data_IF_149424034388
#
_entry.id   IF_149424034388
#
_cell.length_a   1.000
_cell.length_b   1.000
_cell.length_c   1.000
_cell.angle_alpha   90.00
_cell.angle_beta   90.00
_cell.angle_gamma   90.00
#
_symmetry.space_group_name_H-M   'P 1'
#
loop_
_entity.id
_entity.type
_entity.pdbx_description
1 polymer ?
#
# COMPACT_ATOMS: atom_id res chain seq x y z
N UNK A 1 -1.02 -30.10 9.54
CA UNK A 1 -0.15 -29.05 8.85
C UNK A 1 -0.41 -27.81 8.67
N UNK A 2 -0.54 -26.81 9.44
CA UNK A 2 -0.81 -25.49 9.91
C UNK A 2 -1.14 -24.36 8.39
N UNK A 3 -2.42 -24.78 7.44
CA UNK A 3 -2.51 -24.20 6.32
C UNK A 3 -2.32 -22.96 6.43
N UNK A 4 -1.29 -21.55 5.71
CA UNK A 4 -1.59 -20.46 5.97
C UNK A 4 -2.77 -19.80 5.89
N UNK A 5 -3.59 -18.26 6.14
CA UNK A 5 -4.50 -18.22 5.72
C UNK A 5 -4.44 -17.83 4.22
N UNK A 6 -3.76 -17.43 3.71
CA UNK A 6 -3.61 -17.10 1.72
C UNK A 6 -3.01 -18.23 1.63
N UNK A 7 -3.21 -19.48 1.69
CA UNK A 7 -2.58 -20.79 0.84
C UNK A 7 -2.89 -20.99 -0.69
N UNK A 8 -2.23 -21.08 -1.28
CA UNK A 8 -2.82 -20.95 -3.13
C UNK A 8 -3.03 -20.16 -3.59
N UNK A 9 -3.74 -18.67 -2.81
CA UNK A 9 -3.79 -17.41 -3.33
C UNK A 9 -2.25 -16.76 -4.09
N UNK A 10 -2.73 -16.17 -5.38
CA UNK A 10 -1.47 -14.89 -6.45
C UNK A 10 -2.08 -13.63 -5.50
N UNK A 11 -0.78 -12.93 -4.77
CA UNK A 11 -1.23 -11.78 -4.91
C UNK A 11 -0.30 -10.99 -5.72
N UNK A 12 -0.71 -9.53 -5.94
CA UNK A 12 0.35 -8.94 -6.69
C UNK A 12 0.47 -7.19 -4.90
N UNK A 13 1.71 -7.19 -4.70
CA UNK A 13 2.00 -6.04 -3.82
C UNK A 13 2.70 -4.92 -4.76
N UNK A 14 2.62 -3.59 -4.85
CA UNK A 14 3.18 -2.48 -5.33
C UNK A 14 4.03 -1.62 -4.30
N UNK A 15 4.81 -1.26 -4.77
CA UNK A 15 6.49 -1.20 -3.50
C UNK A 15 6.25 -1.82 -2.97
N UNK A 16 6.37 -3.44 -3.46
CA UNK A 16 6.92 -4.51 -2.74
C UNK A 16 8.64 -4.68 -1.99
N UNK A 17 9.69 -3.64 -2.52
CA UNK A 17 10.85 -4.08 -2.26
C UNK A 17 11.02 -3.39 -1.06
N UNK A 18 10.12 -2.57 -0.15
CA UNK A 18 10.67 -1.59 0.89
C UNK A 18 9.64 -1.37 1.97
N UNK A 19 9.88 -1.09 3.04
CA UNK A 19 8.61 -0.85 4.37
C UNK A 19 7.63 -1.31 4.00
N UNK A 20 6.29 -1.49 4.56
CA UNK A 20 4.93 -1.62 4.66
C UNK A 20 5.05 -2.94 3.34
N UNK A 21 5.74 -2.74 2.06
CA UNK A 21 5.06 -3.48 1.17
C UNK A 21 6.00 -4.32 0.95
N UNK A 22 7.51 -4.35 1.49
CA UNK A 22 8.42 -5.97 1.89
C UNK A 22 7.81 -6.68 3.33
N UNK A 23 7.62 -5.65 3.84
CA UNK A 23 6.72 -6.46 5.08
C UNK A 23 5.45 -7.56 4.89
N UNK A 24 4.35 -6.74 3.98
CA UNK A 24 3.85 -7.27 3.64
C UNK A 24 3.45 -8.28 2.28
N UNK A 25 4.59 -8.53 1.45
CA UNK A 25 5.18 -9.18 0.84
C UNK A 25 5.74 -11.37 1.32
N UNK A 26 6.71 -10.58 2.29
CA UNK A 26 6.88 -11.69 2.94
C UNK A 26 5.96 -12.29 4.40
N UNK A 27 5.00 -11.78 4.19
CA UNK A 27 3.91 -12.09 5.05
C UNK A 27 2.93 -12.89 4.45
N UNK A 28 2.86 -12.34 3.22
CA UNK A 28 1.94 -13.00 2.21
C UNK A 28 2.43 -14.65 1.96
N UNK A 29 4.02 -14.43 1.77
CA UNK A 29 4.61 -15.88 1.68
C UNK A 29 4.41 -16.90 2.38
N UNK A 30 4.57 -16.20 3.95
CA UNK A 30 4.71 -17.27 4.81
C UNK A 30 3.36 -17.51 5.45
N UNK A 31 2.36 -17.15 4.86
CA UNK A 31 1.05 -17.29 4.58
C UNK A 31 0.67 -18.49 3.78
N UNK A 32 1.62 -18.67 2.70
CA UNK A 32 0.83 -19.61 1.52
C UNK A 32 0.86 -18.96 0.16
N UNK A 33 0.97 -17.56 -0.01
CA UNK A 33 0.99 -16.98 -1.25
C UNK A 33 2.10 -17.43 -2.42
N UNK A 34 1.88 -16.71 -3.08
CA UNK A 34 2.73 -16.61 -4.00
C UNK A 34 2.42 -14.65 -4.67
N UNK A 35 3.47 -14.43 -4.46
CA UNK A 35 3.49 -12.69 -4.40
C UNK A 35 4.12 -12.24 -5.28
N UNK A 36 3.60 -11.44 -6.73
CA UNK A 36 4.02 -10.46 -7.61
C UNK A 36 4.35 -9.11 -6.87
N UNK A 37 5.81 -8.59 -6.36
CA UNK A 37 6.08 -7.40 -6.36
C UNK A 37 6.54 -6.52 -7.62
N UNK A 38 6.35 -5.36 -7.21
CA UNK A 38 6.75 -4.15 -8.20
C UNK A 38 7.21 -3.15 -7.28
N UNK A 39 8.19 -2.18 -8.13
CA UNK A 39 9.07 -1.08 -7.67
C UNK A 39 10.03 -0.75 -9.01
N UNK A 40 10.67 0.40 -8.53
CA UNK A 40 11.44 0.68 -9.57
C UNK A 40 12.85 0.71 -9.43
N UNK A 41 13.18 0.53 -8.76
CA UNK A 41 14.54 -0.10 -8.04
C UNK A 41 14.98 -1.51 -8.32
N UNK A 42 15.92 -1.82 -9.17
CA UNK A 42 15.43 -3.25 -9.49
C UNK A 42 16.76 -4.07 -8.31
N UNK A 43 17.75 -3.29 -7.94
CA UNK A 43 18.94 -3.78 -7.17
C UNK A 43 17.64 -4.53 -5.80
N UNK A 44 16.63 -3.24 -5.51
CA UNK A 44 16.01 -3.59 -3.74
C UNK A 44 15.32 -4.97 -4.29
N UNK A 45 14.61 -5.00 -5.99
CA UNK A 45 14.06 -5.84 -6.14
C UNK A 45 14.67 -7.42 -5.62
N UNK A 46 15.65 -7.33 -6.48
CA UNK A 46 16.61 -8.72 -6.13
C UNK A 46 17.03 -8.99 -4.68
N UNK A 47 17.08 -7.65 -4.27
CA UNK A 47 17.79 -8.01 -2.97
C UNK A 47 16.47 -8.79 -2.25
N UNK A 48 15.48 -7.73 -2.03
CA UNK A 48 13.89 -8.45 -1.67
C UNK A 48 13.49 -10.02 -2.18
N UNK A 49 14.11 -10.66 -3.12
CA UNK A 49 13.52 -11.74 -4.03
C UNK A 49 14.93 -12.82 -2.96
N UNK A 50 15.52 -12.72 -3.12
CA UNK A 50 17.19 -12.57 -2.49
C UNK A 50 16.81 -13.06 -0.74
N UNK A 51 16.09 -11.98 -0.47
CA UNK A 51 15.05 -12.04 1.14
C UNK A 51 14.32 -13.54 1.42
N UNK A 52 13.23 -13.28 0.76
CA UNK A 52 11.96 -14.01 0.57
C UNK A 52 12.34 -15.48 -0.10
N UNK A 53 13.29 -15.84 -0.81
CA UNK A 53 13.62 -16.88 -1.41
C UNK A 53 12.55 -17.77 -1.94
N UNK A 54 10.94 -17.88 -2.21
CA UNK A 54 10.68 -18.85 -3.15
C UNK A 54 9.09 -17.79 -3.19
N UNK A 55 8.20 -18.39 -3.48
CA UNK A 55 6.81 -18.23 -3.77
C UNK A 55 7.23 -16.57 -4.22
N UNK A 56 7.95 -16.07 -4.77
CA UNK A 56 7.86 -14.44 -5.11
C UNK A 56 8.72 -14.26 -6.16
N UNK A 57 7.66 -13.43 -7.35
CA UNK A 57 8.37 -12.52 -8.99
C UNK A 57 8.32 -11.33 -8.44
N UNK A 58 9.72 -10.66 -8.76
CA UNK A 58 10.07 -9.47 -8.94
C UNK A 58 9.75 -8.79 -10.48
N UNK A 59 9.04 -7.48 -10.65
CA UNK A 59 8.72 -7.04 -12.19
C UNK A 59 9.18 -5.25 -11.93
N UNK A 60 10.01 -5.26 -12.73
CA UNK A 60 10.42 -3.62 -12.26
C UNK A 60 9.70 -2.82 -13.06
N UNK A 61 9.34 -1.77 -12.48
CA UNK A 61 8.31 -0.56 -13.11
C UNK A 61 8.08 0.05 -11.93
N UNK A 62 7.41 1.62 -12.79
CA UNK A 62 6.46 2.45 -11.96
C UNK A 62 5.21 2.53 -12.12
N UNK A 63 4.36 2.36 -11.38
CA UNK A 63 2.72 2.48 -11.25
C UNK A 63 2.64 3.50 -11.59
N UNK A 64 2.89 4.70 -12.04
CA UNK A 64 2.70 6.34 -12.76
C UNK A 64 2.74 6.07 -14.08
N UNK A 65 3.80 5.01 -14.50
CA UNK A 65 3.85 4.66 -16.14
C UNK A 65 2.78 3.70 -16.56
N UNK A 66 1.95 3.84 -17.13
CA UNK A 66 1.00 2.90 -17.49
C UNK A 66 1.21 1.67 -18.91
N UNK A 67 2.70 2.02 -19.14
CA UNK A 67 3.01 0.59 -20.29
C UNK A 67 4.03 -0.29 -19.17
N UNK A 68 4.43 0.34 -17.68
CA UNK A 68 5.28 -0.68 -17.01
C UNK A 68 3.88 -1.49 -16.33
N UNK A 69 2.92 -0.63 -15.63
CA UNK A 69 2.08 -1.74 -15.67
C UNK A 69 1.12 -2.67 -16.73
N UNK A 70 1.36 -2.50 -17.98
CA UNK A 70 0.74 -3.50 -18.52
C UNK A 70 1.97 -4.24 -18.92
N UNK A 71 3.12 -4.22 -18.54
CA UNK A 71 4.55 -5.53 -18.64
C UNK A 71 3.88 -6.07 -17.32
N UNK A 72 4.17 -5.35 -16.38
CA UNK A 72 3.52 -6.00 -14.77
C UNK A 72 2.31 -7.07 -14.99
N UNK A 73 1.25 -6.80 -15.68
CA UNK A 73 0.39 -7.62 -15.64
C UNK A 73 0.32 -8.70 -16.88
N UNK A 74 0.82 -8.59 -18.15
CA UNK A 74 1.05 -9.52 -19.09
C UNK A 74 2.01 -10.30 -18.07
N UNK A 75 2.75 -10.47 -17.52
CA UNK A 75 3.79 -11.05 -16.78
C UNK A 75 3.25 -11.72 -15.44
N UNK A 76 1.99 -11.46 -14.73
CA UNK A 76 1.21 -12.04 -14.12
C UNK A 76 0.44 -13.15 -14.82
N UNK A 77 -0.23 -12.71 -16.44
CA UNK A 77 -0.67 -13.29 -16.89
C UNK A 77 -0.33 -14.51 -17.55
N UNK A 78 1.09 -14.35 -17.96
CA UNK A 78 1.81 -15.42 -18.36
C UNK A 78 2.40 -16.57 -17.27
N UNK A 79 2.82 -16.40 -16.19
CA UNK A 79 3.09 -17.11 -14.93
C UNK A 79 2.14 -17.65 -14.03
N UNK A 80 0.52 -17.07 -13.88
CA UNK A 80 -0.59 -17.38 -13.14
C UNK A 80 -1.87 -17.24 -13.42
N UNK A 81 -1.98 -16.25 -14.86
CA UNK A 81 -3.33 -16.92 -15.44
C UNK A 81 -3.86 -15.76 -14.61
N UNK A 82 -3.94 -15.30 -12.86
CA UNK A 82 -4.96 -14.88 -12.22
C UNK A 82 -3.81 -14.33 -11.20
N UNK A 83 -5.24 -13.26 -10.43
CA UNK A 83 -4.58 -12.41 -9.38
C UNK A 83 -5.85 -12.88 -8.33
N UNK A 84 -5.79 -12.70 -6.61
CA UNK A 84 -6.76 -13.12 -5.76
C UNK A 84 -6.88 -12.01 -5.25
N UNK A 85 -5.47 -11.36 -4.58
CA UNK A 85 -4.99 -10.07 -4.12
C UNK A 85 -4.53 -9.10 -4.31
N UNK A 86 -5.07 -8.10 -4.58
CA UNK A 86 -4.00 -6.61 -5.18
C UNK A 86 -3.70 -5.94 -3.53
N UNK A 87 -2.61 -5.39 -3.04
CA UNK A 87 -2.18 -4.77 -2.21
C UNK A 87 -1.63 -3.14 -3.04
N UNK A 88 -2.13 -2.68 -3.17
CA UNK A 88 -1.78 -1.35 -4.14
C UNK A 88 -1.29 -0.11 -2.92
N UNK A 89 0.21 -0.60 -2.91
CA UNK A 89 0.92 0.24 -1.82
C UNK A 89 1.99 1.01 -1.87
N UNK A 90 2.50 0.72 -3.76
CA UNK A 90 3.02 2.20 -4.04
C UNK A 90 2.91 3.82 -3.76
N UNK A 91 3.99 4.35 -2.80
CA UNK A 91 3.23 5.94 -2.69
C UNK A 91 4.46 6.32 -2.58
N UNK A 92 4.06 7.92 -3.00
CA UNK A 92 5.40 9.03 -2.36
C UNK A 92 4.59 9.92 -1.35
N UNK A 93 5.53 10.25 -0.37
CA UNK A 93 5.20 11.55 0.22
C UNK A 93 6.30 12.83 0.29
N UNK A 94 5.87 13.46 0.05
CA UNK A 94 6.73 15.19 0.23
C UNK A 94 6.24 16.55 0.93
N UNK A 95 6.54 17.37 1.11
CA UNK A 95 5.97 18.31 2.34
C UNK A 95 6.06 19.82 1.76
N UNK A 96 5.25 20.36 1.71
CA UNK A 96 5.24 21.71 1.37
C UNK A 96 4.40 22.64 1.68
N UNK A 97 4.56 23.88 2.86
CA UNK A 97 3.66 24.73 2.94
C UNK A 97 2.57 25.04 2.08
N UNK A 98 1.67 25.37 2.37
CA UNK A 98 0.34 26.35 1.39
C UNK A 98 0.62 27.45 1.24
N UNK A 99 1.18 27.92 -0.44
CA UNK A 99 2.07 29.11 -1.29
C UNK A 99 3.12 28.62 -1.85
N UNK A 100 3.56 27.54 -1.05
CA UNK A 100 5.07 26.61 -1.84
C UNK A 100 4.98 25.62 -2.55
N UNK A 101 4.05 25.01 -2.86
CA UNK A 101 3.47 24.02 -3.52
C UNK A 101 3.50 24.26 -5.06
N UNK A 102 4.55 23.62 -5.98
CA UNK A 102 4.70 23.47 -7.30
C UNK A 102 4.25 22.31 -7.85
N UNK A 103 3.49 22.90 -9.36
CA UNK A 103 2.96 21.67 -10.14
C UNK A 103 3.32 20.75 -10.39
N UNK A 104 5.09 20.35 -10.07
CA UNK A 104 5.93 19.03 -10.28
C UNK A 104 5.79 18.38 -8.64
N UNK A 105 5.96 19.08 -7.96
CA UNK A 105 5.36 18.29 -6.42
C UNK A 105 4.00 17.64 -6.88
N UNK A 106 2.96 18.62 -7.07
CA UNK A 106 1.86 18.29 -7.06
C UNK A 106 1.60 16.95 -7.70
N UNK A 107 2.41 16.55 -9.05
CA UNK A 107 2.07 15.69 -10.48
C UNK A 107 2.55 14.71 -9.66
N UNK A 108 4.24 14.80 -9.24
CA UNK A 108 4.59 13.45 -8.84
C UNK A 108 4.07 13.30 -7.64
N UNK A 109 3.37 13.54 -6.60
CA UNK A 109 2.56 12.93 -5.60
C UNK A 109 1.02 12.06 -6.43
N UNK A 110 0.53 13.21 -7.58
CA UNK A 110 -0.94 12.31 -7.74
C UNK A 110 -0.79 11.35 -8.90
N UNK A 111 0.14 11.89 -9.41
CA UNK A 111 0.48 10.33 -10.31
C UNK A 111 0.96 9.36 -9.70
N UNK A 112 1.68 9.26 -8.89
CA UNK A 112 2.17 7.96 -7.98
C UNK A 112 0.91 7.15 -7.11
N UNK A 113 0.66 8.08 -6.16
CA UNK A 113 -0.41 7.97 -5.23
C UNK A 113 -1.81 7.61 -5.53
N UNK A 114 -2.52 8.53 -6.68
CA UNK A 114 -3.56 8.07 -7.30
C UNK A 114 -3.89 7.84 -8.56
N UNK A 115 -3.26 8.19 -9.12
CA UNK A 115 -3.31 7.83 -10.57
C UNK A 115 -2.84 6.38 -10.75
N UNK A 116 -1.64 6.39 -10.54
CA UNK A 116 -0.71 5.02 -10.41
C UNK A 116 -1.41 3.62 -9.60
N UNK A 117 -1.94 4.10 -8.46
CA UNK A 117 -3.23 3.54 -7.73
C UNK A 117 -4.09 2.68 -8.66
N UNK A 118 -5.09 3.96 -9.13
CA UNK A 118 -6.32 3.75 -9.59
C UNK A 118 -5.82 2.81 -11.27
N UNK A 119 -4.74 3.03 -11.86
CA UNK A 119 -4.45 2.02 -13.31
C UNK A 119 -4.16 0.54 -12.48
N UNK A 120 -3.32 0.57 -11.61
CA UNK A 120 -2.91 -0.83 -10.84
C UNK A 120 -3.95 -1.64 -10.70
N UNK A 121 -4.94 -0.72 -9.91
CA UNK A 121 -6.24 -1.82 -9.65
C UNK A 121 -7.15 -1.85 -10.91
N UNK A 122 -7.34 -1.37 -11.82
CA UNK A 122 -8.10 -1.28 -13.06
C UNK A 122 -7.21 -1.67 -14.03
N UNK A 123 -6.14 -2.38 -14.26
CA UNK A 123 -5.41 -3.08 -14.89
C UNK A 123 -5.42 -4.59 -14.37
N UNK A 124 -5.75 -4.87 -12.99
CA UNK A 124 -5.76 -6.03 -12.21
C UNK A 124 -6.60 -6.67 -12.40
N UNK A 125 -8.24 -5.97 -12.72
CA UNK A 125 -9.48 -6.78 -12.77
C UNK A 125 -9.92 -7.44 -13.56
N UNK A 126 -9.01 -7.86 -14.87
CA UNK A 126 -9.81 -9.33 -16.07
C UNK A 126 -8.70 -9.90 -15.41
N UNK A 127 -7.71 -10.03 -14.40
CA UNK A 127 -6.76 -11.17 -13.48
C UNK A 127 -7.73 -11.03 -12.83
N UNK A 128 -8.16 -10.75 -11.86
CA UNK A 128 -8.52 -10.57 -10.38
C UNK A 128 -9.64 -11.80 -10.79
N UNK A 129 -9.98 -12.76 -9.58
CA UNK A 129 -10.88 -13.73 -9.24
C UNK A 129 -11.99 -12.95 -8.62
N UNK A 130 -13.42 -13.31 -9.03
CA UNK A 130 -14.20 -13.16 -8.46
C UNK A 130 -14.10 -13.88 -6.75
N UNK A 131 -14.72 -12.96 -5.74
CA UNK A 131 -14.64 -13.12 -4.61
C UNK A 131 -13.24 -12.51 -3.92
N UNK A 132 -12.08 -11.96 -5.10
CA UNK A 132 -11.14 -11.64 -4.77
C UNK A 132 -10.97 -10.48 -3.05
N UNK A 133 -9.80 -9.83 -3.16
CA UNK A 133 -9.74 -8.46 -1.80
C UNK A 133 -8.39 -8.02 -2.44
N UNK A 134 -8.60 -6.61 -2.68
CA UNK A 134 -8.25 -5.16 -2.63
C UNK A 134 -8.17 -4.24 -1.97
N UNK A 135 -6.62 -4.53 -1.58
CA UNK A 135 -6.62 -3.58 -0.12
C UNK A 135 -5.48 -2.60 -0.72
N UNK A 136 -6.68 -1.11 -0.22
CA UNK A 136 -5.68 0.04 -1.00
C UNK A 136 -4.67 0.97 0.57
N UNK A 137 -3.37 1.29 0.67
CA UNK A 137 -2.56 1.89 1.44
C UNK A 137 -3.21 2.96 1.10
N UNK A 138 -4.05 3.81 2.45
CA UNK A 138 -4.01 5.00 2.65
C UNK A 138 -3.19 5.87 3.50
N UNK A 139 -3.84 6.43 4.58
CA UNK A 139 -3.39 7.24 5.67
C UNK A 139 -4.14 8.02 6.43
N UNK A 140 -3.84 7.68 7.69
CA UNK A 140 -4.27 8.84 8.75
C UNK A 140 -4.52 10.46 8.35
N UNK A 141 -3.25 10.72 7.63
CA UNK A 141 -4.07 11.69 6.64
C UNK A 141 -4.67 12.20 5.83
N UNK A 142 -5.49 11.43 5.65
CA UNK A 142 -6.47 11.14 4.69
C UNK A 142 -7.49 11.74 5.02
N UNK A 143 -7.62 11.94 7.02
CA UNK A 143 -8.70 12.33 7.84
C UNK A 143 -8.22 12.96 8.83
N UNK A 144 -7.14 13.10 9.21
CA UNK A 144 -6.36 14.12 10.23
C UNK A 144 -5.55 15.20 9.54
N UNK A 145 -5.86 16.33 9.78
CA UNK A 145 -5.00 17.44 9.23
C UNK A 145 -3.46 17.56 9.87
N UNK A 146 -2.52 17.72 8.88
CA UNK A 146 -0.98 17.88 9.42
C UNK A 146 -0.57 19.08 8.42
N UNK A 147 -0.16 20.28 9.20
CA UNK A 147 0.61 21.40 8.29
C UNK A 147 1.78 20.69 7.19
N UNK A 148 1.53 21.67 6.09
CA UNK A 148 2.51 21.58 4.90
C UNK A 148 2.28 19.96 4.36
N UNK A 149 1.21 19.30 4.31
CA UNK A 149 0.89 18.14 4.24
C UNK A 149 -0.44 18.40 2.68
N UNK A 150 -0.63 19.19 2.94
CA UNK A 150 -2.30 19.16 1.89
C UNK A 150 -2.65 17.92 0.79
N UNK A 151 -0.82 18.37 -0.11
CA UNK A 151 -1.35 17.36 -1.26
C UNK A 151 -0.91 16.10 -1.25
N UNK A 152 -0.22 15.72 -0.21
CA UNK A 152 -0.25 13.97 0.29
C UNK A 152 -1.74 14.14 0.76
N UNK A 153 -1.99 14.47 1.84
CA UNK A 153 -3.46 14.21 2.12
C UNK A 153 -4.46 14.06 1.77
N UNK A 154 -4.65 14.69 0.65
CA UNK A 154 -5.81 14.93 -0.81
C UNK A 154 -5.63 13.51 -1.15
N UNK A 155 -4.32 12.96 -1.74
CA UNK A 155 -4.31 11.82 -2.57
C UNK A 155 -4.92 10.48 -1.38
N UNK A 156 -4.42 11.04 -0.17
CA UNK A 156 -4.92 10.02 0.63
C UNK A 156 -6.37 9.55 0.75
N UNK A 157 -6.66 10.73 0.75
CA UNK A 157 -8.55 11.34 1.28
C UNK A 157 -9.15 10.22 -0.44
N UNK A 158 -8.28 11.07 -1.43
CA UNK A 158 -8.85 10.27 -2.40
C UNK A 158 -8.43 8.54 -2.88
N UNK A 159 -7.63 7.90 -2.16
CA UNK A 159 -7.37 6.49 -1.55
C UNK A 159 -8.66 5.78 -0.90
N UNK A 160 -8.82 6.63 0.52
CA UNK A 160 -10.15 6.53 1.10
C UNK A 160 -11.77 6.37 0.32
N UNK A 161 -11.41 7.48 -0.74
CA UNK A 161 -12.81 7.66 -1.01
C UNK A 161 -12.62 6.42 -2.07
N UNK A 162 -12.29 5.95 -3.33
CA UNK A 162 -11.73 4.58 -3.69
C UNK A 162 -12.32 3.48 -3.34
N UNK A 163 -12.28 2.97 -2.18
CA UNK A 163 -12.35 1.84 -1.12
C UNK A 163 -14.14 1.83 -1.32
N UNK A 164 -14.54 3.03 -0.67
CA UNK A 164 -16.02 2.73 -0.66
C UNK A 164 -16.49 2.86 -2.15
N UNK A 165 -16.35 3.77 -3.53
CA UNK A 165 -16.76 3.81 -4.76
C UNK A 165 -16.75 1.79 -5.30
N UNK A 166 -15.39 1.76 -4.86
CA UNK A 166 -15.40 0.46 -6.06
C UNK A 166 -15.98 -0.80 -5.03
N UNK A 167 -16.37 -0.77 -3.85
CA UNK A 167 -17.14 -1.81 -3.22
C UNK A 167 -18.35 -2.03 -3.77
N UNK A 168 -18.96 -0.99 -4.14
CA UNK A 168 -20.21 -0.87 -4.96
C UNK A 168 -20.19 -1.08 -6.67
N UNK A 169 -19.42 -0.79 -7.07
CA UNK A 169 -18.68 -1.10 -8.64
C UNK A 169 -18.14 -2.65 -8.34
N UNK A 170 -17.76 -3.02 -7.85
CA UNK A 170 -17.30 -4.63 -7.56
C UNK A 170 -18.32 -5.53 -7.26
N UNK A 171 -19.38 -5.43 -6.79
CA UNK A 171 -20.25 -5.94 -5.62
C UNK A 171 -20.72 -7.33 -6.35
N UNK A 172 -21.07 -6.91 -8.00
CA UNK A 172 -21.38 -8.46 -8.71
C UNK A 172 -20.79 -9.61 -8.60
N UNK A 173 -19.00 -8.80 -8.52
CA UNK A 173 -18.04 -9.71 -8.43
C UNK A 173 -17.78 -10.50 -7.46
N UNK A 174 -18.36 -9.85 -6.13
CA UNK A 174 -18.28 -10.18 -4.90
C UNK A 174 -16.60 -10.12 -4.61
N UNK A 175 -16.30 -8.73 -5.06
CA UNK A 175 -14.73 -8.24 -4.75
C UNK A 175 -14.61 -7.70 -3.60
N UNK A 176 -14.12 -8.06 -2.52
CA UNK A 176 -13.86 -6.42 -1.37
C UNK A 176 -12.83 -5.41 -1.40
N UNK A 177 -13.28 -4.60 -1.12
CA UNK A 177 -12.10 -3.10 -1.31
C UNK A 177 -12.01 -3.05 0.25
N UNK A 178 -10.96 -2.65 0.37
CA UNK A 178 -10.81 -2.09 1.66
C UNK A 178 -9.61 -0.97 1.83
N UNK A 179 -9.54 -0.02 2.11
CA UNK A 179 -7.84 1.35 2.93
C UNK A 179 -7.57 0.58 4.30
N UNK A 180 -6.34 0.70 4.32
CA UNK A 180 -5.22 0.69 5.34
C UNK A 180 -5.01 1.76 5.64
N UNK A 181 -5.21 2.19 6.86
CA UNK A 181 -4.32 3.53 7.31
C UNK A 181 -3.48 3.57 8.07
N UNK A 182 -1.82 3.98 7.99
CA UNK A 182 -0.95 3.76 8.75
C UNK A 182 -0.93 4.81 9.40
N UNK A 183 -0.27 5.04 10.61
CA UNK A 183 -0.09 6.37 11.27
C UNK A 183 1.10 6.03 11.36
N UNK A 184 2.34 6.73 12.15
CA UNK A 184 3.68 6.79 12.18
C UNK A 184 4.28 5.38 11.95
N UNK A 185 5.07 4.90 11.28
CA UNK A 185 5.26 3.50 10.54
C UNK A 185 7.24 3.70 10.61
N UNK A 186 7.73 2.74 11.27
CA UNK A 186 9.36 3.37 11.48
C UNK A 186 9.95 2.39 9.75
N UNK A 187 9.78 3.18 8.88
CA UNK A 187 10.06 2.94 7.31
C UNK A 187 11.43 3.68 6.77
N UNK A 188 11.96 3.14 5.97
CA UNK A 188 13.19 3.70 5.30
C UNK A 188 12.79 5.21 4.81
N UNK A 189 11.60 4.94 4.24
CA UNK A 189 11.15 6.40 3.77
C UNK A 189 10.30 7.13 4.79
N UNK A 190 10.06 6.71 5.89
CA UNK A 190 9.61 8.11 6.60
C UNK A 190 11.25 8.57 7.19
N UNK A 191 12.03 7.98 7.67
CA UNK A 191 13.33 8.21 8.34
C UNK A 191 14.00 9.46 7.53
N UNK A 192 14.15 9.04 5.82
CA UNK A 192 14.45 9.92 4.54
C UNK A 192 13.91 11.48 4.95
N UNK A 193 12.29 10.92 5.01
CA UNK A 193 11.41 12.34 4.71
C UNK A 193 11.89 13.25 6.37
N UNK A 194 11.47 12.56 7.34
CA UNK A 194 11.92 12.73 8.83
C UNK A 194 13.57 13.70 8.77
N UNK A 195 14.67 13.25 8.30
CA UNK A 195 15.63 13.49 7.95
C UNK A 195 15.73 15.17 7.34
N UNK A 196 14.80 14.98 6.05
CA UNK A 196 15.82 15.78 5.18
C UNK A 196 15.40 17.32 4.88
N UNK A 197 14.96 17.60 6.35
CA UNK A 197 14.23 19.21 6.15
C UNK A 197 14.23 19.28 8.02
N UNK A 198 14.08 20.82 8.14
CA UNK A 198 13.51 20.88 9.91
C UNK A 198 12.06 20.93 10.53
N UNK A 199 11.22 20.96 9.34
CA UNK A 199 9.99 20.84 9.49
C UNK A 199 9.76 19.08 9.86
N UNK A 200 10.68 17.92 9.11
CA UNK A 200 11.09 16.57 9.43
C UNK A 200 11.10 16.76 11.16
N UNK A 201 12.35 17.52 11.64
CA UNK A 201 12.95 17.24 12.73
C UNK A 201 11.52 17.38 14.06
N UNK A 202 10.50 18.56 13.70
CA UNK A 202 9.72 18.98 14.10
C UNK A 202 8.09 18.12 14.36
N UNK A 203 8.23 17.48 13.50
CA UNK A 203 7.58 15.95 13.09
C UNK A 203 7.89 14.51 14.17
N UNK A 204 8.96 14.18 14.11
CA UNK A 204 9.35 13.38 14.60
C UNK A 204 9.18 13.65 16.46
N UNK A 205 9.34 15.03 17.00
CA UNK A 205 9.22 15.05 18.21
C UNK A 205 7.55 15.04 18.55
N UNK A 206 6.60 15.72 17.34
CA UNK A 206 4.88 15.80 17.45
C UNK A 206 4.87 14.08 17.28
N UNK A 207 5.21 13.40 16.63
CA UNK A 207 5.06 12.21 16.54
C UNK A 207 5.36 11.43 17.78
N UNK A 208 6.46 11.32 18.27
CA UNK A 208 6.96 10.35 19.61
C UNK A 208 5.97 10.97 20.89
N UNK A 209 5.25 12.27 20.99
CA UNK A 209 4.40 12.87 21.69
C UNK A 209 3.11 12.22 21.64
N UNK A 210 2.56 12.33 20.52
CA UNK A 210 1.32 11.83 19.87
C UNK A 210 0.94 10.83 19.54
N UNK A 211 1.40 9.39 19.72
CA UNK A 211 1.46 7.87 19.60
C UNK A 211 0.71 7.48 20.91
N UNK A 212 -0.54 7.33 21.08
CA UNK A 212 -1.11 6.99 22.44
C UNK A 212 -0.17 5.62 23.02
N UNK A 213 0.35 5.12 21.70
CA UNK A 213 0.94 3.53 22.52
C UNK A 213 2.50 4.30 22.73
N UNK A 214 2.67 5.14 22.49
CA UNK A 214 4.48 5.60 23.40
C UNK A 214 5.60 5.39 21.85
N UNK A 215 4.80 4.75 20.82
CA UNK A 215 6.12 4.41 19.64
C UNK A 215 5.61 4.46 18.58
N UNK A 216 6.81 4.49 17.43
CA UNK A 216 6.50 4.06 16.25
C UNK A 216 5.85 2.96 15.93
N UNK A 217 5.09 2.53 15.10
CA UNK A 217 4.83 1.31 14.30
C UNK A 217 5.67 0.51 13.76
N UNK A 218 5.45 -0.90 13.38
CA UNK A 218 6.44 -1.30 12.59
C UNK A 218 5.95 -1.82 11.14
N UNK A 219 6.36 -2.22 9.85
CA UNK A 219 5.90 -2.81 8.84
C UNK A 219 5.13 -3.93 9.24
N UNK A 220 5.75 -4.49 9.93
CA UNK A 220 5.20 -6.32 10.22
C UNK A 220 3.57 -5.81 10.73
N UNK A 221 3.68 -4.41 11.84
CA UNK A 221 2.33 -4.42 11.96
C UNK A 221 0.93 -4.07 11.66
N UNK A 222 1.59 -3.31 10.28
CA UNK A 222 0.84 -2.97 9.01
C UNK A 222 0.41 -4.34 8.33
N UNK A 223 1.43 -5.13 7.89
CA UNK A 223 1.83 -6.14 7.12
C UNK A 223 0.26 -7.20 8.16
N UNK A 224 0.37 -7.07 8.90
CA UNK A 224 -0.63 -8.37 9.72
C UNK A 224 -2.16 -7.94 9.45
N UNK A 225 -2.29 -6.74 9.17
CA UNK A 225 -3.99 -5.94 9.36
C UNK A 225 -4.28 -5.92 7.99
N UNK A 226 -2.94 -6.03 6.63
CA UNK A 226 -3.24 -6.62 5.43
C UNK A 226 -3.91 -7.65 5.45
N UNK A 227 -2.80 -8.63 5.82
CA UNK A 227 -2.99 -10.17 5.75
C UNK A 227 -4.48 -10.58 6.56
N UNK A 228 -4.88 -9.92 7.28
CA UNK A 228 -6.25 -9.72 7.70
C UNK A 228 -7.13 -9.62 6.87
N UNK A 229 -7.26 -8.42 6.26
CA UNK A 229 -8.42 -7.87 5.53
C UNK A 229 -8.16 -8.60 3.83
N UNK A 230 -6.80 -9.45 3.70
CA UNK A 230 -6.87 -9.97 2.45
C UNK A 230 -7.32 -11.96 2.70
N UNK A 231 -7.76 -11.81 3.75
CA UNK A 231 -7.62 -13.63 4.15
C UNK A 231 -9.27 -14.04 4.62
N UNK A 232 -9.84 -15.06 4.64
CA UNK A 232 -11.33 -15.03 4.35
C UNK A 232 -11.88 -14.43 6.14
N UNK A 233 -10.65 -14.70 6.64
CA UNK A 233 -11.14 -13.93 8.22
C UNK A 233 -11.94 -12.49 7.50
N UNK A 234 -11.75 -11.82 6.78
CA UNK A 234 -12.16 -10.25 6.98
C UNK A 234 -13.63 -10.70 5.43
N UNK A 235 -14.15 -11.73 5.44
CA UNK A 235 -15.12 -11.83 4.40
C UNK A 235 -15.96 -11.75 3.96
N UNK A 236 -16.92 -10.61 5.53
CA UNK A 236 -17.88 -9.55 5.45
C UNK A 236 -17.30 -7.83 5.71
N UNK A 237 -16.29 -8.11 5.49
CA UNK A 237 -15.40 -6.84 5.29
C UNK A 237 -15.23 -6.31 4.22
N UNK A 238 -16.00 -5.03 3.55
CA UNK A 238 -15.86 -4.74 2.73
C UNK A 238 -16.31 -3.01 3.09
N UNK A 239 -15.64 -1.71 1.84
CA UNK A 239 -15.48 -0.23 2.16
C UNK A 239 -15.19 0.61 3.21
N UNK A 240 -14.92 -0.54 4.46
CA UNK A 240 -13.75 0.50 5.32
C UNK A 240 -12.18 0.72 5.08
N UNK A 241 -12.02 1.81 5.99
CA UNK A 241 -10.63 2.26 6.65
C UNK A 241 -10.58 1.76 7.61
N UNK A 242 -9.25 1.10 7.74
CA UNK A 242 -8.92 0.31 8.82
C UNK A 242 -7.73 0.96 9.37
N UNK A 243 -7.51 1.75 10.28
CA UNK A 243 -6.28 2.70 11.41
C UNK A 243 -5.79 1.59 11.84
N UNK A 244 -4.37 2.05 11.61
CA UNK A 244 -3.35 1.13 12.21
C UNK A 244 -2.23 1.89 12.42
N UNK A 245 -2.60 2.93 13.36
CA UNK A 245 -1.74 3.95 14.01
C UNK A 245 -1.17 4.08 15.47
N UNK A 246 -1.47 3.51 16.42
CA UNK A 246 -1.53 3.25 17.63
C UNK A 246 -2.05 4.27 18.85
N UNK A 247 -3.25 4.52 17.81
CA UNK A 247 -4.53 5.56 18.65
C UNK A 247 -3.94 7.04 18.00
N UNK A 248 -2.60 7.44 17.07
CA UNK A 248 -2.47 9.02 17.05
C UNK A 248 -3.91 9.85 16.11
N UNK A 249 -4.82 9.08 15.13
CA UNK A 249 -5.65 9.30 14.39
C UNK A 249 -7.17 9.63 15.50
N UNK A 250 -7.05 8.99 16.64
CA UNK A 250 -8.06 8.61 17.17
C UNK A 250 -8.66 9.30 18.38
N UNK A 251 -7.50 9.98 18.80
CA UNK A 251 -7.09 10.84 20.29
C UNK A 251 -7.12 12.24 20.09
#
# INVERSE_FOLDING_TARGET
MNNGKLNGKVALVTGGNSGIGLATAKRFVGEGAYVFITGRRQKELDATVKEIGKNVTAVQGDVSNLADLDRLFAQIKKEKGKIDIVFANAGVAKYAPLGKITEELYDSIFDTNVKGLLFTVQKALPLLRDGGSIILNASIVGSKGLASNSVYSATKAAVRSFARTWTTDLKDRRIRVNAVSPGPIDTPGLRELLASSEVGKQRMEMISTGVALGRLGTPDEIAKAVVFLASDDASYITGIELFVDGGFAQV
#
